data_IF_846501240733
#
_entry.id   IF_846501240733
#
_cell.length_a   1.000
_cell.length_b   1.000
_cell.length_c   1.000
_cell.angle_alpha   90.00
_cell.angle_beta   90.00
_cell.angle_gamma   90.00
#
_symmetry.space_group_name_H-M   'P 1'
#
loop_
_entity.id
_entity.type
_entity.pdbx_description
1 polymer ?
#
# COMPACT_ATOMS: atom_id res chain seq x y z
N UNK A 1 -41.98 -17.69 71.59
CA UNK A 1 -43.07 -17.84 70.62
C UNK A 1 -42.96 -17.15 69.42
N UNK A 2 -42.44 -17.69 68.04
CA UNK A 2 -42.51 -17.29 66.85
C UNK A 2 -41.90 -15.73 66.51
N UNK A 3 -40.40 -16.02 65.81
CA UNK A 3 -39.91 -16.40 64.46
C UNK A 3 -40.74 -15.17 63.81
N UNK A 4 -40.13 -13.88 63.08
CA UNK A 4 -40.11 -13.70 61.46
C UNK A 4 -39.70 -12.69 61.41
N UNK A 5 -38.67 -12.94 60.72
CA UNK A 5 -38.24 -12.04 59.26
C UNK A 5 -37.38 -10.81 59.17
N UNK A 6 -35.80 -10.43 59.09
CA UNK A 6 -35.16 -10.30 57.99
C UNK A 6 -34.45 -8.67 58.39
N UNK A 7 -33.33 -7.92 58.69
CA UNK A 7 -32.13 -7.99 57.91
C UNK A 7 -32.07 -7.78 56.37
N UNK A 8 -31.24 -6.51 56.21
CA UNK A 8 -30.55 -6.17 56.16
C UNK A 8 -30.13 -6.37 54.71
N UNK A 9 -29.39 -5.08 54.15
CA UNK A 9 -28.41 -5.02 53.07
C UNK A 9 -28.35 -5.22 51.80
N UNK A 10 -28.26 -3.95 50.47
CA UNK A 10 -27.84 -4.09 49.65
C UNK A 10 -26.98 -5.12 48.62
N UNK A 11 -26.88 -5.29 47.66
CA UNK A 11 -25.63 -5.67 46.68
C UNK A 11 -25.50 -7.38 46.60
N UNK A 12 -26.02 -7.93 45.43
CA UNK A 12 -25.04 -8.20 43.98
C UNK A 12 -26.40 -9.27 43.08
N UNK A 13 -25.47 -9.62 42.37
CA UNK A 13 -26.33 -9.78 40.89
C UNK A 13 -25.88 -11.52 41.53
N UNK A 14 -26.68 -12.23 41.40
CA UNK A 14 -27.17 -13.57 41.71
C UNK A 14 -26.55 -14.81 40.74
N UNK A 15 -25.25 -15.68 41.01
CA UNK A 15 -24.67 -16.16 39.80
C UNK A 15 -25.64 -17.30 39.60
N UNK A 16 -25.95 -17.92 37.96
CA UNK A 16 -26.36 -19.13 37.89
C UNK A 16 -25.76 -20.38 37.26
N UNK A 17 -25.05 -21.55 38.06
CA UNK A 17 -24.83 -22.55 37.68
C UNK A 17 -25.55 -23.51 36.42
N UNK A 18 -24.58 -23.83 35.60
CA UNK A 18 -24.53 -24.76 34.31
C UNK A 18 -24.16 -26.09 35.19
N UNK A 19 -24.50 -26.67 34.65
CA UNK A 19 -24.65 -28.36 34.57
C UNK A 19 -25.04 -29.21 33.72
N UNK A 20 -24.41 -29.99 33.13
CA UNK A 20 -24.43 -30.89 32.03
C UNK A 20 -25.78 -31.34 31.67
N UNK A 21 -25.81 -31.55 29.89
CA UNK A 21 -26.71 -32.45 29.67
C UNK A 21 -28.45 -32.43 30.01
N UNK A 22 -29.18 -31.45 28.58
CA UNK A 22 -30.25 -32.19 27.85
C UNK A 22 -30.93 -30.94 27.58
N UNK A 23 -30.91 -31.34 26.23
CA UNK A 23 -32.25 -30.13 25.13
C UNK A 23 -32.64 -28.64 26.06
N UNK A 24 -32.27 -27.89 25.53
CA UNK A 24 -32.62 -26.50 25.43
C UNK A 24 -31.90 -25.30 25.01
N UNK A 25 -31.68 -25.26 23.86
CA UNK A 25 -30.75 -23.91 22.92
C UNK A 25 -31.09 -22.85 24.19
N UNK A 26 -29.65 -22.21 24.77
CA UNK A 26 -29.26 -21.06 25.91
C UNK A 26 -27.69 -21.04 25.29
N UNK A 27 -27.45 -20.19 24.90
CA UNK A 27 -25.71 -19.51 24.30
C UNK A 27 -24.48 -19.46 25.46
N UNK A 28 -23.57 -20.01 25.81
CA UNK A 28 -22.98 -19.88 26.76
C UNK A 28 -22.42 -18.95 27.37
N UNK A 29 -22.34 -18.34 28.56
CA UNK A 29 -22.10 -17.10 29.40
C UNK A 29 -20.68 -17.38 30.19
N UNK A 30 -19.83 -16.02 29.54
CA UNK A 30 -18.60 -16.24 30.10
C UNK A 30 -18.68 -16.33 31.46
N UNK A 31 -18.19 -16.79 32.27
CA UNK A 31 -18.23 -16.88 33.80
C UNK A 31 -16.76 -16.23 34.14
N UNK A 32 -16.25 -15.94 35.43
CA UNK A 32 -14.68 -15.48 35.69
C UNK A 32 -14.82 -16.39 36.79
N UNK A 33 -14.34 -17.78 36.08
CA UNK A 33 -13.58 -18.94 37.56
C UNK A 33 -12.43 -18.80 36.75
N UNK A 34 -11.32 -19.68 37.51
CA UNK A 34 -10.09 -19.43 37.61
C UNK A 34 -9.81 -20.55 36.57
N UNK A 35 -9.93 -20.77 35.15
CA UNK A 35 -9.40 -21.06 34.22
C UNK A 35 -10.51 -20.82 33.18
N UNK A 36 -10.75 -19.95 32.41
CA UNK A 36 -11.14 -19.76 31.37
C UNK A 36 -11.38 -20.84 29.96
N UNK A 37 -11.49 -21.84 30.17
CA UNK A 37 -11.29 -22.43 28.91
C UNK A 37 -12.29 -22.92 27.87
N UNK A 38 -12.59 -21.93 26.65
CA UNK A 38 -13.24 -22.01 25.72
C UNK A 38 -14.48 -20.91 25.67
N UNK A 39 -14.36 -19.78 26.06
CA UNK A 39 -15.03 -18.34 26.25
C UNK A 39 -15.20 -17.52 24.83
N UNK A 40 -15.97 -17.40 23.67
CA UNK A 40 -15.77 -17.08 22.00
C UNK A 40 -16.53 -15.99 22.67
N UNK A 41 -15.83 -14.47 22.21
CA UNK A 41 -15.74 -13.15 22.18
C UNK A 41 -17.61 -12.91 21.01
N UNK A 42 -18.22 -11.93 21.78
CA UNK A 42 -19.33 -11.97 21.19
C UNK A 42 -19.42 -9.51 21.10
N UNK A 43 -19.71 -9.40 19.97
CA UNK A 43 -19.91 -8.22 19.87
C UNK A 43 -20.91 -7.65 21.00
N UNK A 44 -21.23 -8.05 21.91
CA UNK A 44 -22.14 -7.76 23.32
C UNK A 44 -21.50 -7.77 24.51
N UNK A 45 -20.51 -9.60 24.43
CA UNK A 45 -19.67 -9.96 25.39
C UNK A 45 -18.15 -10.07 25.23
N UNK A 46 -17.77 -9.54 25.61
CA UNK A 46 -16.06 -9.81 24.82
C UNK A 46 -15.20 -9.50 26.50
N UNK A 47 -15.43 -10.61 27.46
CA UNK A 47 -14.24 -10.20 28.87
C UNK A 47 -12.63 -10.71 28.16
N UNK A 48 -11.88 -10.00 29.46
CA UNK A 48 -10.45 -10.39 29.07
C UNK A 48 -10.33 -11.82 28.97
N UNK A 49 -9.34 -12.59 27.80
CA UNK A 49 -8.88 -13.72 27.53
C UNK A 49 -10.02 -14.64 26.82
N UNK A 50 -10.83 -13.96 26.39
CA UNK A 50 -12.10 -14.97 25.33
C UNK A 50 -11.23 -15.17 24.23
N UNK A 51 -11.50 -15.92 23.54
CA UNK A 51 -11.07 -16.65 22.09
C UNK A 51 -11.76 -16.07 21.28
N UNK A 52 -11.55 -15.67 19.78
CA UNK A 52 -12.01 -14.66 18.93
C UNK A 52 -12.58 -16.20 18.29
N UNK A 53 -13.90 -15.15 17.64
CA UNK A 53 -14.92 -16.00 16.44
C UNK A 53 -14.54 -16.74 15.30
N UNK A 54 -14.65 -17.56 14.83
CA UNK A 54 -14.11 -18.14 13.60
C UNK A 54 -14.64 -17.83 12.19
N UNK A 55 -15.52 -17.32 12.30
CA UNK A 55 -16.24 -16.71 11.70
C UNK A 55 -16.24 -15.02 11.26
N UNK A 56 -15.92 -14.74 10.22
CA UNK A 56 -14.91 -13.20 10.14
C UNK A 56 -16.26 -11.49 10.71
N UNK A 57 -17.45 -12.37 10.23
CA UNK A 57 -18.77 -11.71 10.31
C UNK A 57 -19.09 -12.07 12.01
N UNK A 58 -19.04 -12.62 12.70
CA UNK A 58 -18.76 -12.13 14.27
C UNK A 58 -18.11 -11.15 14.68
N UNK A 59 -17.13 -10.97 14.25
CA UNK A 59 -16.02 -10.01 14.71
C UNK A 59 -16.81 -8.61 14.52
N UNK A 60 -17.89 -8.27 14.57
CA UNK A 60 -18.67 -6.83 14.36
C UNK A 60 -18.85 -6.42 15.40
N UNK A 61 -18.47 -5.00 16.21
CA UNK A 61 -18.62 -4.64 17.39
C UNK A 61 -17.64 -5.46 18.77
N UNK A 62 -16.62 -6.15 18.18
CA UNK A 62 -15.64 -6.72 18.99
C UNK A 62 -14.51 -5.70 18.83
N UNK A 63 -14.20 -5.05 19.76
CA UNK A 63 -13.10 -4.74 19.93
C UNK A 63 -11.71 -5.10 19.54
N UNK A 64 -10.95 -4.00 18.93
CA UNK A 64 -9.47 -4.81 18.51
C UNK A 64 -8.21 -5.30 19.51
N UNK A 65 -8.40 -4.53 20.92
CA UNK A 65 -7.63 -5.05 21.93
C UNK A 65 -8.07 -7.07 22.38
N UNK A 66 -9.48 -6.95 22.35
CA UNK A 66 -9.90 -8.52 22.15
C UNK A 66 -9.88 -9.25 21.48
N UNK A 67 -10.02 -8.95 20.11
CA UNK A 67 -9.73 -10.04 18.50
C UNK A 67 -8.81 -8.83 17.77
N UNK A 68 -7.78 -9.17 17.37
CA UNK A 68 -7.20 -8.40 16.40
C UNK A 68 -7.36 -8.30 15.21
N UNK A 69 -7.02 -7.14 14.33
CA UNK A 69 -7.63 -7.29 13.11
C UNK A 69 -7.21 -8.54 12.30
N UNK A 70 -8.52 -9.25 11.38
CA UNK A 70 -7.74 -9.80 10.04
C UNK A 70 -7.37 -9.15 8.75
N UNK A 71 -6.04 -10.25 8.71
CA UNK A 71 -5.76 -9.57 7.30
C UNK A 71 -6.53 -9.58 5.94
N UNK A 72 -7.56 -10.34 5.82
CA UNK A 72 -8.88 -10.50 5.04
C UNK A 72 -10.04 -10.45 5.75
N UNK A 73 -10.92 -9.77 5.00
CA UNK A 73 -12.50 -9.46 4.99
C UNK A 73 -12.79 -9.27 6.49
N UNK A 74 -11.53 -8.82 7.20
CA UNK A 74 -12.51 -8.35 8.78
C UNK A 74 -12.96 -7.21 8.40
N UNK A 75 -14.52 -7.54 8.53
CA UNK A 75 -15.88 -6.55 8.60
C UNK A 75 -15.67 -5.55 9.24
N UNK A 76 -14.70 -4.86 10.23
CA UNK A 76 -14.39 -3.76 10.76
C UNK A 76 -13.24 -2.98 10.36
N UNK A 77 -13.12 -3.54 8.56
CA UNK A 77 -12.09 -2.85 8.06
C UNK A 77 -12.95 -1.71 7.50
N UNK A 78 -11.86 -0.07 7.62
CA UNK A 78 -12.45 1.02 6.86
C UNK A 78 -13.00 1.61 8.58
N UNK A 79 -12.84 0.85 9.90
CA UNK A 79 -13.84 1.70 10.90
C UNK A 79 -12.60 1.54 12.32
N UNK A 80 -12.45 0.49 12.84
CA UNK A 80 -12.19 0.25 14.09
C UNK A 80 -10.54 -0.57 13.52
N UNK A 81 -10.09 -1.32 12.11
CA UNK A 81 -9.47 -1.85 11.98
C UNK A 81 -9.05 -0.74 10.19
N UNK A 82 -7.71 -1.11 9.81
CA UNK A 82 -7.24 -0.22 8.39
C UNK A 82 -8.05 -0.78 7.39
N UNK A 83 -8.72 -0.50 6.55
CA UNK A 83 -8.90 -0.07 5.08
C UNK A 83 -8.44 -1.27 4.55
N UNK A 84 -8.52 -2.20 3.94
CA UNK A 84 -7.81 -2.83 2.45
C UNK A 84 -7.32 -1.58 1.44
N UNK A 85 -6.45 -2.18 1.04
CA UNK A 85 -6.03 -1.08 -0.37
C UNK A 85 -6.55 -1.89 -1.19
N UNK A 86 -7.69 -1.33 -2.20
CA UNK A 86 -8.47 -1.87 -3.15
C UNK A 86 -7.67 -1.70 -4.68
N UNK A 87 -6.79 -0.50 -4.93
CA UNK A 87 -5.72 -0.72 -5.89
C UNK A 87 -5.15 0.59 -5.68
N UNK A 88 -3.55 0.57 -6.55
CA UNK A 88 -2.44 1.56 -6.49
C UNK A 88 -2.79 3.03 -6.68
N UNK A 89 -4.01 3.22 -7.03
CA UNK A 89 -4.49 4.54 -7.44
C UNK A 89 -4.81 5.23 -6.63
N UNK A 90 -5.75 4.49 -5.37
CA UNK A 90 -6.19 4.73 -3.95
C UNK A 90 -5.31 4.03 -2.71
N UNK A 91 -3.98 4.17 -3.16
CA UNK A 91 -3.24 3.30 -2.19
C UNK A 91 -3.09 4.62 -1.14
N UNK A 92 -3.11 4.24 0.25
CA UNK A 92 -2.42 4.94 1.25
C UNK A 92 -1.60 4.32 2.24
N UNK A 93 -0.57 4.75 3.21
CA UNK A 93 0.34 4.47 3.61
C UNK A 93 -0.39 4.07 4.82
N UNK A 94 -1.62 3.76 5.16
CA UNK A 94 -2.45 3.10 6.88
C UNK A 94 -3.03 2.13 5.74
N UNK A 95 -3.21 1.84 4.63
CA UNK A 95 -3.95 0.78 4.34
C UNK A 95 -3.69 -0.59 4.32
N UNK A 96 -4.28 -1.40 4.46
CA UNK A 96 -3.79 -3.06 4.59
C UNK A 96 -3.47 -3.63 3.68
N UNK A 97 -2.66 -4.55 3.06
CA UNK A 97 -2.52 -5.42 1.98
C UNK A 97 -3.44 -6.38 2.19
N UNK A 98 -4.63 -6.77 1.64
CA UNK A 98 -4.96 -8.22 2.01
C UNK A 98 -4.48 -9.18 1.61
N UNK A 99 -4.38 -10.37 2.07
CA UNK A 99 -4.37 -11.37 2.31
C UNK A 99 -5.36 -12.06 0.66
N UNK A 100 -4.64 -12.56 -0.27
CA UNK A 100 -5.74 -13.75 -1.30
C UNK A 100 -6.64 -12.26 -1.68
N UNK A 101 -6.31 -11.50 -2.16
CA UNK A 101 -7.60 -10.32 -2.46
C UNK A 101 -7.01 -10.94 -3.91
N UNK A 102 -8.40 -11.17 -4.99
CA UNK A 102 -8.21 -11.33 -6.26
C UNK A 102 -8.11 -9.55 -7.11
N UNK A 103 -8.48 -8.84 -6.22
CA UNK A 103 -8.42 -7.37 -7.21
C UNK A 103 -7.26 -6.82 -7.36
N UNK A 104 -6.53 -6.74 -5.67
CA UNK A 104 -4.84 -6.14 -5.92
C UNK A 104 -4.40 -7.33 -4.87
N UNK A 105 -3.81 -8.45 -5.53
CA UNK A 105 -2.71 -9.12 -4.96
C UNK A 105 -1.55 -8.64 -4.16
N UNK A 106 -1.89 -9.31 -2.45
CA UNK A 106 -0.87 -8.86 -1.17
C UNK A 106 0.52 -8.45 -2.20
N UNK A 107 1.24 -9.14 -2.60
CA UNK A 107 2.52 -8.99 -3.41
C UNK A 107 2.70 -7.62 -3.74
N UNK A 108 1.64 -7.13 -4.70
CA UNK A 108 1.83 -6.64 -5.73
C UNK A 108 1.25 -5.27 -5.13
N UNK A 109 0.55 -5.05 -4.11
CA UNK A 109 -0.07 -4.30 -2.87
C UNK A 109 1.19 -4.07 -2.09
N UNK A 110 1.61 -4.92 -1.26
CA UNK A 110 2.88 -4.49 -0.89
C UNK A 110 4.39 -3.66 -1.55
N UNK A 111 4.61 -4.42 -2.61
CA UNK A 111 5.92 -3.67 -3.32
C UNK A 111 4.96 -2.17 -3.71
N UNK A 112 3.80 -1.94 -4.27
CA UNK A 112 3.35 -0.78 -4.52
C UNK A 112 4.05 0.32 -3.40
N UNK A 113 2.93 -0.29 -2.19
CA UNK A 113 3.29 0.56 -0.65
C UNK A 113 4.98 1.04 -0.50
N UNK A 114 5.67 -0.12 -0.98
CA UNK A 114 6.98 0.47 -1.07
C UNK A 114 7.59 1.38 -1.91
N UNK A 115 7.33 1.14 -3.08
CA UNK A 115 7.58 1.81 -4.56
C UNK A 115 7.06 3.19 -4.13
N UNK A 116 6.21 3.53 -3.55
CA UNK A 116 5.38 4.72 -3.03
C UNK A 116 5.04 5.78 -1.99
N UNK A 117 5.48 5.06 -1.01
CA UNK A 117 6.28 5.46 0.66
C UNK A 117 7.75 5.89 1.29
N UNK A 118 8.40 4.66 0.70
CA UNK A 118 9.71 3.90 0.95
C UNK A 118 10.54 4.48 -0.09
N UNK A 119 10.53 4.58 -1.18
CA UNK A 119 11.10 4.78 -2.73
C UNK A 119 12.24 4.78 -2.15
N UNK A 120 13.22 5.25 -1.67
CA UNK A 120 14.61 5.74 -1.29
C UNK A 120 14.90 4.63 -0.63
N UNK A 121 14.26 4.00 0.01
CA UNK A 121 14.95 2.81 0.65
C UNK A 121 14.73 0.95 -0.69
N UNK A 122 14.55 1.81 -1.19
CA UNK A 122 14.37 0.16 -2.31
C UNK A 122 15.36 0.75 -3.39
N UNK A 123 15.81 -0.74 -4.11
CA UNK A 123 16.17 -1.24 -5.21
C UNK A 123 15.70 -0.85 -6.93
N UNK A 124 16.52 -0.67 -7.73
CA UNK A 124 16.06 -0.30 -9.05
C UNK A 124 15.22 -1.49 -9.81
N UNK A 125 15.92 -3.11 -9.18
CA UNK A 125 15.02 -4.03 -9.72
C UNK A 125 13.52 -3.90 -8.71
N UNK A 126 13.16 -3.91 -7.52
CA UNK A 126 12.01 -3.83 -6.73
C UNK A 126 11.11 -2.88 -7.38
N UNK A 127 11.80 -1.42 -7.25
CA UNK A 127 10.75 -0.43 -7.39
C UNK A 127 11.91 0.57 -8.84
N UNK A 128 10.84 0.30 -10.45
CA UNK A 128 11.97 1.31 -11.65
C UNK A 128 11.65 2.61 -11.17
N UNK A 129 13.48 3.12 -11.29
CA UNK A 129 13.31 4.51 -11.48
C UNK A 129 12.65 5.11 -11.93
N UNK A 130 12.33 6.61 -11.15
CA UNK A 130 11.14 7.68 -11.60
C UNK A 130 11.64 8.32 -12.95
N UNK A 131 10.82 8.57 -13.79
CA UNK A 131 11.37 9.88 -15.02
C UNK A 131 11.53 10.65 -14.46
N UNK A 132 11.25 11.64 -13.16
CA UNK A 132 11.66 12.58 -12.26
C UNK A 132 11.41 12.41 -11.27
N UNK A 133 12.78 13.40 -10.47
CA UNK A 133 12.79 13.42 -9.13
C UNK A 133 12.55 12.56 -8.45
N UNK A 134 13.30 11.12 -8.73
CA UNK A 134 13.75 9.81 -8.06
C UNK A 134 14.42 10.56 -6.81
N UNK A 135 14.33 9.83 -5.84
CA UNK A 135 15.44 10.58 -4.66
C UNK A 135 16.53 9.60 -4.64
N UNK A 136 16.90 8.65 -5.39
CA UNK A 136 17.76 7.88 -5.47
C UNK A 136 18.49 7.82 -6.79
N UNK A 137 18.06 8.52 -7.45
CA UNK A 137 18.71 9.30 -9.04
C UNK A 137 20.29 9.62 -8.57
N UNK A 138 21.49 8.97 -9.24
CA UNK A 138 22.83 9.29 -9.38
C UNK A 138 23.62 8.46 -8.61
N UNK A 139 22.48 7.70 -7.74
CA UNK A 139 23.08 6.27 -6.83
C UNK A 139 22.33 5.01 -7.53
N UNK A 140 21.54 4.30 -7.10
CA UNK A 140 21.17 3.12 -7.65
C UNK A 140 20.35 3.56 -8.69
N UNK A 141 19.65 4.60 -9.41
CA UNK A 141 18.98 4.98 -10.44
C UNK A 141 20.28 5.83 -10.71
N UNK A 142 20.22 6.12 -12.83
CA UNK A 142 20.71 6.79 -13.64
C UNK A 142 20.35 8.72 -12.76
N UNK A 143 21.14 9.09 -13.11
CA UNK A 143 21.16 10.95 -12.78
C UNK A 143 20.72 11.15 -13.95
N UNK A 144 19.55 12.37 -14.07
CA UNK A 144 19.58 13.14 -14.97
C UNK A 144 20.16 13.99 -15.45
N UNK A 145 20.36 14.23 -16.55
CA UNK A 145 20.96 15.18 -17.68
C UNK A 145 20.72 16.27 -17.41
N UNK A 146 21.63 16.76 -17.04
CA UNK A 146 21.98 18.71 -16.58
C UNK A 146 21.81 19.74 -17.99
N UNK A 147 23.14 18.25 -19.21
CA UNK A 147 23.45 18.84 -20.13
C UNK A 147 23.82 17.79 -21.07
N UNK A 148 24.45 18.46 -21.92
CA UNK A 148 24.66 16.87 -23.18
C UNK A 148 26.03 16.08 -22.27
N UNK A 149 25.59 15.03 -21.95
CA UNK A 149 26.50 14.12 -21.66
C UNK A 149 27.28 14.56 -19.99
N UNK A 150 26.46 15.08 -18.95
CA UNK A 150 26.49 15.71 -17.96
C UNK A 150 25.31 15.44 -16.90
N UNK A 151 25.48 15.14 -15.56
CA UNK A 151 26.68 14.67 -15.08
C UNK A 151 27.65 13.10 -15.53
N UNK A 152 26.87 12.50 -16.36
CA UNK A 152 27.74 11.30 -16.99
C UNK A 152 26.66 11.10 -18.52
N UNK A 153 27.93 10.39 -19.11
CA UNK A 153 26.92 9.91 -20.48
C UNK A 153 25.99 8.92 -20.03
N UNK A 154 25.61 8.03 -19.50
CA UNK A 154 24.62 7.03 -19.02
C UNK A 154 23.73 8.53 -18.41
N UNK A 155 23.25 9.32 -18.30
CA UNK A 155 22.13 10.37 -17.42
C UNK A 155 20.93 9.78 -18.09
N UNK A 156 20.08 10.01 -17.66
CA UNK A 156 18.41 9.87 -18.31
C UNK A 156 17.72 11.26 -18.67
N UNK A 157 16.83 11.35 -19.65
CA UNK A 157 16.35 12.83 -19.60
C UNK A 157 15.14 12.70 -18.60
N UNK A 158 15.14 13.66 -18.04
CA UNK A 158 14.57 14.11 -17.13
C UNK A 158 13.06 14.15 -17.99
N UNK A 159 11.60 14.47 -17.17
CA UNK A 159 10.82 14.24 -17.72
C UNK A 159 9.75 15.60 -17.16
N UNK A 160 10.51 16.36 -16.22
CA UNK A 160 9.99 17.48 -15.65
C UNK A 160 9.89 18.46 -16.99
N UNK A 161 8.75 19.27 -17.21
CA UNK A 161 8.44 20.46 -17.67
C UNK A 161 9.61 21.59 -17.56
N UNK A 162 9.67 21.82 -15.65
CA UNK A 162 10.80 23.06 -15.53
C UNK A 162 12.28 22.52 -15.61
N UNK A 163 12.71 20.96 -16.49
CA UNK A 163 14.26 20.73 -15.79
C UNK A 163 14.95 21.49 -16.73
N UNK A 164 16.04 21.64 -16.38
CA UNK A 164 17.45 22.94 -16.66
C UNK A 164 17.50 22.50 -17.72
N UNK A 165 17.18 20.79 -18.18
CA UNK A 165 18.06 20.59 -19.36
C UNK A 165 16.47 20.06 -19.99
N UNK A 166 15.76 20.82 -21.08
CA UNK A 166 14.36 20.27 -21.38
C UNK A 166 14.30 18.65 -21.57
N UNK A 167 13.06 17.96 -21.35
CA UNK A 167 13.20 16.96 -22.20
C UNK A 167 13.26 16.53 -23.66
N UNK A 168 12.65 17.65 -24.36
CA UNK A 168 12.97 17.51 -25.89
C UNK A 168 14.33 17.83 -26.39
N UNK A 169 14.90 19.05 -25.65
CA UNK A 169 16.72 19.24 -25.83
C UNK A 169 17.44 17.74 -25.61
N UNK A 170 17.57 17.01 -24.33
CA UNK A 170 17.91 16.21 -23.82
C UNK A 170 17.94 15.02 -24.79
N UNK A 171 16.61 14.32 -25.48
CA UNK A 171 16.04 13.58 -26.35
C UNK A 171 16.69 13.62 -27.56
N UNK A 172 17.10 14.70 -27.96
CA UNK A 172 17.38 15.51 -29.26
C UNK A 172 18.87 15.56 -29.24
N UNK A 173 19.44 15.37 -28.04
CA UNK A 173 21.04 15.07 -28.14
C UNK A 173 21.84 13.88 -27.58
N UNK A 174 20.45 13.16 -27.15
CA UNK A 174 21.20 11.47 -26.79
C UNK A 174 20.84 10.62 -28.25
N UNK A 175 19.93 11.51 -29.31
CA UNK A 175 19.98 10.75 -30.45
C UNK A 175 21.15 10.56 -31.51
N UNK A 176 21.70 9.40 -31.65
CA UNK A 176 23.25 9.06 -32.20
C UNK A 176 22.96 9.56 -33.50
N UNK A 177 23.60 10.94 -34.57
CA UNK A 177 23.68 11.52 -35.62
C UNK A 177 24.31 9.90 -36.36
N UNK A 178 23.45 9.09 -36.71
CA UNK A 178 24.09 7.88 -37.37
C UNK A 178 23.84 8.73 -38.57
N UNK A 179 25.08 9.28 -39.33
CA UNK A 179 25.65 9.34 -40.49
C UNK A 179 25.97 8.20 -41.47
N UNK A 180 25.33 6.82 -41.60
CA UNK A 180 25.24 5.71 -41.78
C UNK A 180 24.38 5.13 -42.12
N UNK A 181 23.58 4.28 -43.51
CA UNK A 181 23.07 4.14 -44.55
C UNK A 181 22.38 2.73 -43.72
N UNK A 182 22.68 2.30 -42.37
CA UNK A 182 22.20 0.67 -42.12
C UNK A 182 21.67 0.85 -40.63
N UNK A 183 21.48 1.57 -39.90
CA UNK A 183 21.69 1.41 -38.76
C UNK A 183 19.51 1.86 -38.34
N UNK A 184 19.33 0.92 -37.43
CA UNK A 184 17.12 0.79 -37.41
C UNK A 184 17.32 2.33 -36.07
N UNK A 185 16.45 3.51 -36.70
CA UNK A 185 16.78 4.36 -35.70
C UNK A 185 15.45 4.14 -35.29
N UNK A 186 15.23 4.19 -33.77
CA UNK A 186 13.90 4.20 -33.38
C UNK A 186 12.74 5.48 -33.54
N UNK A 187 11.83 4.97 -34.06
CA UNK A 187 10.51 6.12 -34.43
C UNK A 187 10.34 7.88 -33.73
N UNK A 188 11.15 7.64 -32.52
CA UNK A 188 10.60 9.11 -31.89
C UNK A 188 12.09 9.85 -32.37
N UNK A 189 12.72 8.97 -32.59
CA UNK A 189 14.82 9.87 -32.97
C UNK A 189 14.23 10.04 -34.81
N UNK A 190 13.40 9.24 -35.21
CA UNK A 190 12.90 9.55 -36.43
C UNK A 190 12.68 11.08 -36.46
N UNK A 191 11.14 10.93 -35.68
CA UNK A 191 10.60 12.35 -35.83
C UNK A 191 11.99 13.52 -35.59
N UNK A 192 12.14 13.57 -34.49
CA UNK A 192 13.50 14.43 -34.37
C UNK A 192 14.18 15.10 -35.28
N UNK A 193 14.62 13.83 -35.81
CA UNK A 193 15.81 14.11 -36.82
C UNK A 193 14.95 14.74 -37.87
N UNK A 194 13.96 15.01 -38.23
CA UNK A 194 13.15 15.51 -39.47
C UNK A 194 12.90 16.91 -38.69
N UNK A 195 12.88 17.50 -38.04
CA UNK A 195 12.38 18.77 -36.82
C UNK A 195 14.18 19.14 -36.98
N UNK A 196 15.18 18.51 -36.99
CA UNK A 196 16.49 19.68 -36.84
C UNK A 196 17.20 19.11 -38.42
N UNK A 197 16.49 18.53 -39.04
CA UNK A 197 17.20 18.79 -40.81
C UNK A 197 16.11 20.35 -40.88
N UNK A 198 15.46 20.45 -40.58
CA UNK A 198 14.89 22.17 -40.52
C UNK A 198 15.66 22.75 -39.61
N UNK A 199 15.89 22.96 -38.95
CA UNK A 199 16.68 23.99 -37.80
C UNK A 199 18.19 24.12 -38.18
N UNK A 200 18.98 23.04 -38.46
CA UNK A 200 20.20 22.80 -39.19
C UNK A 200 20.58 23.40 -40.53
N UNK A 201 19.56 23.57 -41.35
CA UNK A 201 19.74 23.95 -42.76
C UNK A 201 19.70 25.59 -42.16
N UNK A 202 18.74 25.83 -42.25
CA UNK A 202 19.51 27.43 -41.48
C UNK A 202 20.95 27.99 -40.51
N UNK A 203 21.69 27.30 -40.07
CA UNK A 203 22.59 27.73 -39.32
C UNK A 203 23.57 26.87 -40.78
N UNK A 204 23.75 26.00 -41.65
CA UNK A 204 24.56 25.70 -42.53
C UNK A 204 24.77 26.04 -43.83
N UNK A 205 23.93 27.18 -43.86
CA UNK A 205 24.11 27.81 -44.99
C UNK A 205 24.00 29.70 -44.67
N UNK A 206 25.81 29.53 -44.36
CA UNK A 206 25.91 31.12 -43.94
C UNK A 206 26.36 31.58 -45.36
N UNK A 207 25.17 31.67 -46.62
CA UNK A 207 25.37 32.35 -47.30
C UNK A 207 25.15 33.69 -47.18
N UNK A 208 25.96 34.89 -47.56
CA UNK A 208 25.28 35.84 -47.55
C UNK A 208 24.63 36.74 -48.75
N UNK A 209 23.75 37.20 -48.80
CA UNK A 209 22.60 37.49 -49.90
C UNK A 209 22.11 36.74 -50.78
#
# INVERSE_FOLDING_TARGET
>A
MIFVFLLYSLLNAQDSDCTEAESVQLPCKCVNISEPVGCTCTGSNHPTDCTCPEDPAELLDIPTNNCPCLNAMDPRAGDECPAFCTSKAQLTPECNCEVQSSSYQQLQCEQDKLCLFDLISQDKSDCECLPTGDPRAGNECPAYCIAYETPTPNCVCDSNPNSQYSLQTCQSAKCPLIVSDNATIPQDCIEQTKKCSNAQLQDLIGIPV
#
